data_IF_693986557911
#
_entry.id   IF_693986557911
#
_cell.length_a   1.000
_cell.length_b   1.000
_cell.length_c   1.000
_cell.angle_alpha   90.00
_cell.angle_beta   90.00
_cell.angle_gamma   90.00
#
_symmetry.space_group_name_H-M   'P 1'
#
loop_
_entity.id
_entity.type
_entity.pdbx_description
1 polymer ?
#
# COMPACT_ATOMS: atom_id res chain seq x y z
N UNK A 1 -68.91 2.35 29.86
CA UNK A 1 -67.71 2.84 30.64
C UNK A 1 -67.24 2.24 31.57
N UNK A 2 -66.20 1.46 31.25
CA UNK A 2 -65.12 0.86 32.35
C UNK A 2 -63.91 0.64 31.53
N UNK A 3 -62.88 1.14 32.51
CA UNK A 3 -61.43 1.02 31.69
C UNK A 3 -60.69 -0.06 33.08
N UNK A 4 -60.08 -1.06 31.96
CA UNK A 4 -59.06 -2.03 33.08
C UNK A 4 -58.10 -1.16 33.40
N UNK A 5 -57.61 -1.71 34.86
CA UNK A 5 -56.31 -1.47 35.54
C UNK A 5 -55.34 -1.70 34.81
N UNK A 6 -54.60 -0.88 34.12
CA UNK A 6 -52.88 -1.51 34.10
C UNK A 6 -52.23 -1.99 35.65
N UNK A 7 -51.53 -3.53 35.56
CA UNK A 7 -51.08 -4.01 36.56
C UNK A 7 -49.29 -3.39 36.44
N UNK A 8 -48.95 -2.80 36.90
CA UNK A 8 -47.49 -2.57 37.03
C UNK A 8 -46.62 -3.97 37.25
N UNK A 9 -45.54 -4.47 35.91
CA UNK A 9 -44.73 -5.46 36.20
C UNK A 9 -43.48 -4.77 36.25
N UNK A 10 -43.08 -5.34 37.55
CA UNK A 10 -41.75 -4.87 38.73
C UNK A 10 -41.04 -5.37 37.74
N UNK A 11 -40.15 -4.80 37.00
CA UNK A 11 -38.84 -4.36 36.60
C UNK A 11 -37.78 -5.06 37.83
N UNK A 12 -37.04 -6.14 37.73
CA UNK A 12 -35.58 -6.93 38.21
C UNK A 12 -34.50 -6.30 37.66
N UNK A 13 -34.06 -5.73 38.21
CA UNK A 13 -32.93 -5.18 38.07
C UNK A 13 -31.70 -6.43 37.89
N UNK A 14 -31.61 -7.29 37.23
CA UNK A 14 -30.54 -8.58 36.85
C UNK A 14 -29.07 -7.61 36.99
N UNK A 15 -28.49 -7.46 37.68
CA UNK A 15 -26.74 -7.24 37.81
C UNK A 15 -26.18 -8.14 37.60
N UNK A 16 -26.26 -8.48 36.20
CA UNK A 16 -25.19 -9.70 36.07
C UNK A 16 -23.53 -9.02 35.73
N UNK A 17 -22.88 -8.93 36.59
CA UNK A 17 -21.20 -8.69 36.95
C UNK A 17 -20.74 -9.69 36.03
N UNK A 18 -20.46 -9.33 34.79
CA UNK A 18 -19.20 -10.41 34.13
C UNK A 18 -17.97 -9.92 34.30
N UNK A 19 -17.39 -10.92 34.67
CA UNK A 19 -16.45 -10.98 35.71
C UNK A 19 -15.17 -11.99 34.36
N UNK A 20 -14.77 -11.49 33.62
CA UNK A 20 -14.56 -11.42 32.38
C UNK A 20 -12.76 -12.53 33.32
N UNK A 21 -12.84 -14.06 32.62
CA UNK A 21 -11.66 -15.05 33.14
C UNK A 21 -10.62 -14.43 32.74
N UNK A 22 -9.21 -13.75 33.05
CA UNK A 22 -7.72 -13.42 32.70
C UNK A 22 -7.12 -14.62 32.48
N UNK A 23 -6.88 -15.12 31.69
CA UNK A 23 -6.63 -16.32 31.27
C UNK A 23 -4.93 -16.63 31.86
N UNK A 24 -4.06 -17.25 32.58
CA UNK A 24 -3.19 -16.90 32.83
C UNK A 24 -2.13 -17.29 31.72
N UNK A 25 -1.25 -16.25 31.66
CA UNK A 25 -0.22 -15.97 30.54
C UNK A 25 1.32 -17.65 30.78
N UNK A 26 0.69 -18.70 29.68
CA UNK A 26 2.00 -19.61 29.83
C UNK A 26 3.10 -19.32 30.57
N UNK A 27 3.59 -20.23 31.36
CA UNK A 27 5.20 -19.69 32.37
C UNK A 27 6.29 -20.17 31.07
N UNK A 28 7.13 -19.22 31.43
CA UNK A 28 7.90 -18.75 30.13
C UNK A 28 7.98 -17.77 28.90
N UNK A 29 7.15 -17.25 28.64
CA UNK A 29 6.90 -16.43 27.81
C UNK A 29 7.74 -14.83 28.67
N UNK A 30 9.28 -14.80 28.09
CA UNK A 30 10.10 -13.56 28.18
C UNK A 30 10.11 -12.06 27.19
N UNK A 31 8.77 -11.60 27.43
CA UNK A 31 9.17 -10.39 25.84
C UNK A 31 10.30 -9.67 25.63
N UNK A 32 10.92 -9.95 24.10
CA UNK A 32 11.99 -9.31 23.77
C UNK A 32 12.28 -7.86 24.30
N UNK A 33 12.95 -7.69 24.94
CA UNK A 33 14.09 -6.19 25.30
C UNK A 33 14.35 -5.27 24.05
N UNK A 34 13.30 -4.61 23.62
CA UNK A 34 13.69 -4.06 22.33
C UNK A 34 14.82 -2.69 22.57
N UNK A 35 15.95 -3.09 22.64
CA UNK A 35 16.94 -2.05 22.15
C UNK A 35 16.85 -1.00 21.50
N UNK A 36 16.43 0.35 21.75
CA UNK A 36 15.97 1.25 20.65
C UNK A 36 17.62 2.42 20.63
N UNK A 37 18.26 1.95 19.93
CA UNK A 37 19.52 2.68 19.58
C UNK A 37 20.20 2.61 18.40
N UNK A 38 19.86 3.91 17.14
CA UNK A 38 20.95 4.58 16.28
C UNK A 38 20.50 3.12 15.00
N UNK A 39 19.92 3.87 13.99
CA UNK A 39 20.41 4.64 12.50
C UNK A 39 19.79 5.92 11.76
N UNK A 40 20.81 6.37 11.33
CA UNK A 40 20.52 7.87 10.91
C UNK A 40 20.97 7.54 9.46
N UNK A 41 19.69 8.31 8.59
CA UNK A 41 20.34 9.02 6.85
C UNK A 41 20.90 8.18 6.48
N UNK A 42 20.20 8.10 4.92
CA UNK A 42 20.76 7.44 3.79
C UNK A 42 19.66 8.47 2.82
N UNK A 43 20.13 9.52 2.35
CA UNK A 43 19.22 10.35 1.31
C UNK A 43 18.95 10.32 0.37
N UNK A 44 17.43 10.61 -0.28
CA UNK A 44 17.38 9.91 -1.54
C UNK A 44 18.18 10.54 -3.39
N UNK A 45 17.81 10.30 -4.36
CA UNK A 45 18.86 10.60 -5.55
C UNK A 45 17.80 10.00 -6.61
N UNK A 46 17.05 10.78 -6.88
CA UNK A 46 16.52 10.83 -8.25
C UNK A 46 17.41 10.78 -9.64
N UNK A 47 16.57 9.32 -9.79
CA UNK A 47 17.10 8.56 -11.11
C UNK A 47 16.03 9.62 -12.51
N UNK A 48 16.39 9.49 -13.53
CA UNK A 48 14.85 10.09 -14.66
C UNK A 48 15.22 8.61 -16.02
N UNK A 49 14.08 8.61 -15.76
CA UNK A 49 13.38 7.78 -17.14
C UNK A 49 13.85 7.54 -18.64
N UNK A 50 14.78 6.96 -19.20
CA UNK A 50 15.19 6.84 -19.92
C UNK A 50 14.15 5.88 -20.81
N UNK A 51 13.55 6.29 -21.79
CA UNK A 51 13.03 5.26 -23.16
C UNK A 51 13.48 4.11 -23.71
N UNK A 52 13.39 3.23 -23.99
CA UNK A 52 14.10 2.04 -24.49
C UNK A 52 13.92 2.72 -26.40
N UNK A 53 15.50 2.24 -26.86
CA UNK A 53 15.15 2.42 -28.13
C UNK A 53 15.33 1.28 -28.90
N UNK A 54 14.39 0.98 -30.41
CA UNK A 54 13.84 -0.26 -30.70
C UNK A 54 15.38 -0.91 -31.57
N UNK A 55 15.82 -2.23 -31.65
CA UNK A 55 16.07 -2.97 -31.90
C UNK A 55 15.57 -4.00 -33.10
N UNK A 56 15.67 -3.55 -34.52
CA UNK A 56 15.11 -4.67 -35.65
C UNK A 56 16.14 -5.24 -36.42
N UNK A 57 16.74 -6.39 -36.07
CA UNK A 57 17.28 -6.97 -37.46
C UNK A 57 16.30 -7.49 -37.95
N UNK A 58 16.46 -7.20 -39.36
CA UNK A 58 15.98 -8.23 -40.74
C UNK A 58 16.06 -9.77 -40.61
N UNK A 59 14.81 -10.25 -40.59
CA UNK A 59 15.42 -11.64 -41.50
C UNK A 59 14.44 -11.83 -42.74
N UNK A 60 15.23 -12.60 -43.45
CA UNK A 60 14.87 -13.16 -45.23
C UNK A 60 13.03 -14.01 -45.28
N UNK A 61 12.53 -13.27 -46.56
CA UNK A 61 11.16 -13.59 -46.97
C UNK A 61 11.51 -15.11 -47.64
N UNK A 62 10.51 -15.71 -47.51
CA UNK A 62 9.77 -17.22 -48.22
C UNK A 62 8.88 -17.61 -47.89
N UNK A 63 7.20 -17.52 -47.93
CA UNK A 63 7.12 -18.09 -49.25
C UNK A 63 5.63 -18.21 -48.74
N UNK A 64 4.41 -17.89 -49.55
CA UNK A 64 2.85 -18.20 -50.04
C UNK A 64 2.36 -19.22 -49.97
N UNK A 65 1.12 -19.29 -49.29
CA UNK A 65 -0.21 -19.73 -50.17
C UNK A 65 -1.38 -19.53 -48.73
N UNK A 66 -2.33 -18.80 -49.37
CA UNK A 66 -3.78 -18.55 -49.44
C UNK A 66 -4.90 -19.25 -48.48
N UNK A 67 -5.44 -18.87 -47.33
CA UNK A 67 -7.52 -19.43 -47.68
C UNK A 67 -7.80 -18.19 -47.25
N UNK A 68 -9.22 -17.90 -47.95
CA UNK A 68 -10.01 -16.87 -47.64
C UNK A 68 -11.02 -16.71 -46.28
N UNK A 69 -11.49 -16.54 -45.45
CA UNK A 69 -12.07 -16.30 -44.67
C UNK A 69 -12.88 -15.03 -44.15
N UNK A 70 -13.60 -14.97 -44.78
CA UNK A 70 -14.44 -13.37 -44.47
C UNK A 70 -15.06 -13.39 -42.87
N UNK A 71 -15.27 -12.67 -41.80
CA UNK A 71 -16.01 -12.25 -40.99
C UNK A 71 -16.03 -10.71 -40.84
N UNK A 72 -17.02 -9.94 -40.43
CA UNK A 72 -17.19 -8.71 -40.29
C UNK A 72 -17.63 -8.49 -39.02
N UNK A 73 -16.24 -7.44 -38.82
CA UNK A 73 -17.08 -6.23 -37.55
C UNK A 73 -18.30 -6.87 -36.50
N UNK A 74 -17.59 -6.34 -35.24
CA UNK A 74 -18.51 -5.45 -34.22
C UNK A 74 -17.32 -5.39 -32.88
N UNK A 75 -16.94 -4.41 -32.75
CA UNK A 75 -16.88 -2.97 -32.19
C UNK A 75 -16.72 -2.89 -30.57
N UNK A 76 -15.47 -2.63 -30.19
CA UNK A 76 -15.06 -3.15 -28.56
C UNK A 76 -13.44 -2.22 -28.89
N UNK A 77 -14.05 -0.39 -27.95
CA UNK A 77 -12.85 0.31 -28.04
C UNK A 77 -11.99 -0.42 -26.54
N UNK A 78 -10.15 0.18 -26.53
CA UNK A 78 -9.32 -0.60 -25.28
C UNK A 78 -9.45 0.70 -24.10
N UNK A 79 -9.96 0.71 -23.06
CA UNK A 79 -9.85 1.25 -21.93
C UNK A 79 -8.28 1.14 -21.65
N UNK A 80 -7.46 1.81 -22.06
CA UNK A 80 -6.24 1.59 -21.10
C UNK A 80 -6.43 1.66 -20.06
N UNK A 81 -6.23 0.98 -18.94
CA UNK A 81 -5.96 1.50 -17.53
C UNK A 81 -4.05 1.27 -17.36
N UNK A 82 -4.27 2.51 -16.80
CA UNK A 82 -2.67 3.11 -16.72
C UNK A 82 -2.84 2.82 -15.03
N UNK A 83 -1.99 1.23 -15.31
CA UNK A 83 -1.64 1.20 -13.72
C UNK A 83 -0.25 1.99 -13.20
N UNK A 84 -0.61 3.13 -12.19
CA UNK A 84 0.60 4.14 -11.53
C UNK A 84 0.43 3.26 -10.24
N UNK A 85 1.27 2.70 -10.27
CA UNK A 85 1.44 1.77 -8.76
C UNK A 85 2.58 3.02 -7.65
N UNK A 86 1.83 4.12 -7.04
CA UNK A 86 1.94 4.55 -6.25
C UNK A 86 2.09 4.04 -4.90
N UNK A 87 3.13 3.93 -4.35
CA UNK A 87 3.57 3.36 -3.00
C UNK A 87 3.15 4.83 -2.06
N UNK A 88 1.99 4.42 -1.57
CA UNK A 88 2.23 5.61 -0.59
C UNK A 88 2.37 4.27 0.89
N UNK A 89 3.52 5.08 1.74
CA UNK A 89 4.08 4.54 2.90
C UNK A 89 2.61 5.05 3.75
N UNK A 90 2.23 3.93 4.47
CA UNK A 90 1.08 3.57 5.85
C UNK A 90 2.07 4.22 6.92
N UNK A 91 2.20 5.61 7.16
CA UNK A 91 2.56 6.20 8.41
C UNK A 91 1.55 7.28 8.69
N UNK A 92 0.38 6.86 9.34
CA UNK A 92 -0.08 7.60 9.86
C UNK A 92 -1.42 6.98 11.11
N UNK A 93 -0.17 6.33 12.33
CA UNK A 93 -1.11 6.02 13.82
C UNK A 93 -1.71 7.45 14.27
N UNK A 94 -2.54 8.13 14.28
CA UNK A 94 -3.11 8.87 16.00
C UNK A 94 -4.41 9.24 15.71
N UNK A 95 -5.60 7.97 15.79
CA UNK A 95 -6.62 7.79 16.38
C UNK A 95 -6.32 8.37 17.62
N UNK A 96 -6.85 9.86 18.65
CA UNK A 96 -7.10 10.18 19.78
C UNK A 96 -7.82 9.37 20.41
N UNK A 97 -7.88 8.63 21.30
CA UNK A 97 -8.41 7.95 22.21
C UNK A 97 -8.38 8.51 23.27
N UNK A 98 -9.85 9.26 23.39
CA UNK A 98 -10.53 10.19 24.22
C UNK A 98 -10.59 9.49 25.62
N UNK A 99 -9.33 9.30 26.24
CA UNK A 99 -9.68 9.06 27.87
C UNK A 99 -8.63 9.94 28.45
N UNK A 100 -8.98 11.06 29.32
CA UNK A 100 -8.81 11.46 30.71
C UNK A 100 -8.49 13.11 30.50
N UNK A 101 -8.57 14.02 30.80
CA UNK A 101 -8.21 15.02 31.45
C UNK A 101 -7.56 15.34 32.16
N UNK A 102 -6.33 16.07 31.62
CA UNK A 102 -5.24 16.98 31.88
C UNK A 102 -4.70 18.42 31.89
N UNK A 103 -5.20 19.07 32.68
CA UNK A 103 -5.03 20.45 32.67
C UNK A 103 -3.63 20.39 32.44
N UNK A 104 -3.10 21.39 31.66
CA UNK A 104 -1.71 22.11 31.75
C UNK A 104 -1.43 23.17 30.96
N UNK A 105 -0.83 24.25 31.56
CA UNK A 105 -0.79 25.43 31.24
C UNK A 105 -0.10 25.92 29.96
N UNK A 106 -0.27 26.36 28.78
CA UNK A 106 0.40 27.36 28.29
C UNK A 106 1.71 28.05 28.28
N UNK A 107 2.79 27.39 27.75
CA UNK A 107 4.23 28.11 27.94
C UNK A 107 3.92 28.54 26.23
N UNK A 108 4.42 30.49 26.34
CA UNK A 108 4.21 31.07 25.14
C UNK A 108 5.33 31.13 24.43
N UNK A 109 6.09 30.65 23.54
CA UNK A 109 7.63 30.94 22.80
C UNK A 109 7.02 32.06 21.73
N UNK A 110 7.51 33.18 21.81
CA UNK A 110 7.61 33.98 21.07
C UNK A 110 8.66 33.61 19.77
N UNK A 111 8.46 33.51 18.02
CA UNK A 111 9.47 33.51 17.44
C UNK A 111 9.51 35.20 17.17
N UNK A 112 10.62 35.70 17.11
CA UNK A 112 11.29 36.84 15.92
C UNK A 112 11.50 36.56 14.54
N UNK A 113 10.86 37.52 13.98
CA UNK A 113 11.54 37.79 12.36
C UNK A 113 12.30 38.34 12.13
N UNK A 114 13.35 37.95 11.57
CA UNK A 114 14.50 37.86 10.98
C UNK A 114 14.25 39.29 9.80
N UNK A 115 14.72 40.26 10.05
CA UNK A 115 14.19 41.19 8.81
C UNK A 115 15.41 41.36 7.44
N UNK A 116 14.70 41.06 6.55
CA UNK A 116 15.18 41.16 5.04
C UNK A 116 15.41 42.60 4.83
N UNK A 117 16.95 42.74 4.31
CA UNK A 117 17.31 44.04 3.40
C UNK A 117 16.90 44.26 2.25
N UNK A 118 16.44 45.61 2.19
CA UNK A 118 16.16 46.39 0.54
C UNK A 118 17.23 46.46 -0.40
N UNK A 119 16.34 45.74 -1.74
CA UNK A 119 17.35 45.77 -3.33
C UNK A 119 17.06 47.52 -3.36
N UNK A 120 17.80 48.33 -3.20
CA UNK A 120 18.49 49.15 -3.97
C UNK A 120 18.69 49.54 -5.43
N UNK A 121 18.28 49.69 -6.37
CA UNK A 121 18.32 49.77 -8.11
C UNK A 121 19.16 51.07 -8.32
N UNK A 122 20.58 50.72 -8.63
CA UNK A 122 20.97 51.60 -8.98
C UNK A 122 21.11 51.42 -10.59
N UNK A 123 20.39 52.64 -11.01
CA UNK A 123 20.68 52.17 -12.49
C UNK A 123 21.83 53.76 -12.71
N UNK A 124 22.86 52.94 -13.25
CA UNK A 124 23.96 53.53 -14.11
C UNK A 124 24.21 53.72 -15.38
N UNK A 125 23.87 54.49 -16.23
CA UNK A 125 23.84 54.56 -18.11
C UNK A 125 25.47 54.57 -18.18
N UNK A 126 26.04 53.69 -19.40
CA UNK A 126 26.77 53.53 -19.81
C UNK A 126 27.13 54.29 -20.92
N UNK A 127 27.79 55.03 -20.36
CA UNK A 127 28.52 56.60 -21.21
C UNK A 127 29.08 56.02 -22.72
N UNK A 128 28.63 56.50 -23.82
CA UNK A 128 29.33 55.83 -25.24
C UNK A 128 30.50 56.23 -25.39
N UNK A 129 31.74 54.84 -25.68
CA UNK A 129 33.02 55.54 -26.24
C UNK A 129 33.06 54.64 -27.17
N UNK A 130 33.03 55.59 -28.74
CA UNK A 130 33.20 54.83 -29.58
C UNK A 130 34.98 54.44 -29.22
N UNK A 131 35.23 52.83 -29.56
CA UNK A 131 36.71 52.75 -30.09
C UNK A 131 36.68 51.86 -31.12
N UNK A 132 37.38 51.84 -32.30
CA UNK A 132 37.76 51.50 -33.51
C UNK A 132 37.74 50.13 -33.70
N UNK A 133 37.11 49.25 -34.16
CA UNK A 133 37.22 48.08 -34.68
C UNK A 133 39.01 48.02 -35.11
N UNK A 134 39.89 47.08 -34.95
CA UNK A 134 40.54 46.46 -35.18
C UNK A 134 40.33 44.82 -34.46
N UNK A 135 38.91 44.15 -34.92
CA UNK A 135 39.42 42.52 -34.30
C UNK A 135 39.86 41.75 -34.87
N UNK A 136 40.66 41.26 -34.40
CA UNK A 136 41.51 40.61 -35.18
C UNK A 136 40.82 38.96 -35.04
N UNK A 137 40.57 38.57 -36.45
CA UNK A 137 39.87 37.62 -36.39
C UNK A 137 40.40 35.93 -36.52
N UNK A 138 41.20 36.08 -35.73
CA UNK A 138 42.03 35.06 -35.26
C UNK A 138 41.65 34.49 -33.51
N UNK A 139 41.03 35.71 -32.53
CA UNK A 139 41.07 35.39 -31.54
C UNK A 139 39.90 34.33 -31.09
N UNK A 140 38.41 34.37 -31.74
CA UNK A 140 37.50 33.60 -31.71
C UNK A 140 37.87 32.08 -32.16
N UNK A 141 38.75 32.26 -33.04
CA UNK A 141 38.91 30.56 -33.25
C UNK A 141 39.57 29.47 -32.59
N UNK A 142 40.33 30.23 -31.28
CA UNK A 142 41.02 29.85 -29.81
C UNK A 142 40.16 29.59 -28.96
N UNK A 143 39.29 30.71 -29.21
CA UNK A 143 37.78 30.00 -27.66
C UNK A 143 37.17 29.59 -28.29
N UNK A 144 36.85 28.76 -29.64
CA UNK A 144 36.22 27.71 -29.89
C UNK A 144 36.77 26.52 -29.97
N UNK A 145 38.48 26.55 -29.86
CA UNK A 145 39.04 25.13 -29.51
C UNK A 145 38.83 24.68 -28.33
N UNK A 146 39.37 25.55 -27.39
CA UNK A 146 39.48 25.49 -25.94
C UNK A 146 38.21 25.10 -25.48
N UNK A 147 37.39 25.76 -25.79
CA UNK A 147 35.52 24.83 -25.31
C UNK A 147 35.70 23.98 -25.80
N UNK A 148 35.34 23.35 -26.74
CA UNK A 148 36.10 22.12 -27.73
C UNK A 148 36.61 20.99 -26.66
N UNK A 149 37.43 21.17 -26.32
CA UNK A 149 38.67 20.65 -25.78
C UNK A 149 38.22 20.24 -24.47
N UNK A 150 37.62 21.33 -23.37
CA UNK A 150 37.07 21.28 -22.35
C UNK A 150 35.45 19.75 -22.58
N UNK A 151 35.00 20.10 -23.59
CA UNK A 151 33.27 19.42 -23.94
C UNK A 151 34.09 17.82 -24.20
N UNK A 152 35.25 17.98 -24.99
CA UNK A 152 35.77 16.56 -25.04
C UNK A 152 36.38 15.71 -23.85
N UNK A 153 37.18 16.38 -22.88
CA UNK A 153 37.11 16.13 -21.78
C UNK A 153 36.39 15.62 -21.05
N UNK A 154 35.42 16.41 -20.87
CA UNK A 154 34.10 15.86 -19.66
C UNK A 154 33.31 14.88 -20.10
N UNK A 155 33.63 14.67 -21.67
CA UNK A 155 32.72 13.45 -22.42
C UNK A 155 33.72 12.30 -21.99
N UNK A 156 34.73 12.16 -22.03
CA UNK A 156 35.87 10.82 -22.07
C UNK A 156 35.64 10.55 -20.58
N UNK A 157 35.61 11.92 -19.35
CA UNK A 157 34.97 11.59 -18.22
C UNK A 157 34.07 10.27 -18.13
N UNK A 158 32.92 11.03 -18.45
CA UNK A 158 31.83 10.76 -18.43
C UNK A 158 31.47 9.38 -19.14
N UNK A 159 32.25 8.67 -20.39
CA UNK A 159 32.20 7.65 -20.79
C UNK A 159 32.94 6.77 -19.42
N UNK A 160 34.27 7.12 -18.96
CA UNK A 160 35.07 6.88 -18.41
C UNK A 160 34.36 6.04 -17.03
N UNK A 161 33.48 6.91 -16.52
CA UNK A 161 32.31 6.76 -15.03
C UNK A 161 31.24 6.05 -15.27
N UNK A 162 30.60 5.52 -16.75
CA UNK A 162 29.96 5.31 -17.54
C UNK A 162 29.64 3.46 -17.42
N UNK A 163 31.60 3.34 -18.19
CA UNK A 163 32.20 2.10 -18.33
C UNK A 163 32.08 1.17 -17.06
N UNK A 164 32.65 2.05 -15.93
CA UNK A 164 32.87 1.36 -14.43
C UNK A 164 31.14 1.02 -13.98
N UNK A 165 30.17 1.86 -13.80
CA UNK A 165 29.14 1.41 -13.46
C UNK A 165 28.65 0.51 -14.33
N UNK A 166 28.40 0.28 -15.78
CA UNK A 166 28.25 -0.95 -16.37
C UNK A 166 28.81 -2.26 -15.88
N UNK A 167 30.25 -2.21 -15.56
CA UNK A 167 30.87 -3.01 -15.08
C UNK A 167 30.63 -3.55 -13.40
N UNK A 168 30.53 -2.81 -12.51
CA UNK A 168 29.51 -3.16 -11.74
C UNK A 168 28.25 -3.80 -11.94
N UNK A 169 27.14 -3.24 -12.74
CA UNK A 169 25.90 -3.54 -12.71
C UNK A 169 25.78 -4.96 -13.54
N UNK A 170 27.10 -5.32 -14.30
CA UNK A 170 27.36 -6.91 -14.97
C UNK A 170 27.69 -7.96 -13.61
N UNK A 171 28.63 -7.52 -12.63
CA UNK A 171 29.06 -7.83 -11.57
C UNK A 171 28.01 -8.44 -10.74
N UNK A 172 26.82 -7.56 -10.13
CA UNK A 172 25.92 -7.73 -9.48
C UNK A 172 24.87 -8.62 -10.09
N UNK A 173 24.44 -8.38 -11.50
CA UNK A 173 23.56 -9.44 -12.45
C UNK A 173 24.44 -10.68 -12.32
N UNK A 174 25.57 -10.65 -12.63
CA UNK A 174 26.20 -12.24 -12.36
C UNK A 174 26.12 -13.11 -10.70
N UNK A 175 26.23 -12.34 -9.86
CA UNK A 175 26.57 -12.58 -8.68
C UNK A 175 24.77 -12.80 -8.42
N UNK A 176 23.71 -12.18 -8.72
CA UNK A 176 22.29 -12.34 -8.80
C UNK A 176 22.12 -13.92 -9.78
N UNK A 177 22.41 -14.20 -10.69
CA UNK A 177 22.27 -15.24 -11.51
C UNK A 177 22.54 -16.74 -10.19
N UNK A 178 24.10 -16.57 -10.20
CA UNK A 178 24.63 -17.48 -9.65
C UNK A 178 24.19 -17.73 -8.04
N UNK A 179 23.38 -16.94 -7.22
CA UNK A 179 22.44 -17.56 -6.46
C UNK A 179 21.54 -17.88 -6.51
N UNK A 180 20.76 -17.60 -7.73
CA UNK A 180 19.23 -18.01 -7.99
C UNK A 180 19.92 -19.52 -8.55
N UNK A 181 20.49 -19.97 -9.36
CA UNK A 181 20.96 -21.51 -9.80
C UNK A 181 21.19 -21.95 -8.76
N UNK A 182 21.82 -21.70 -7.80
CA UNK A 182 22.46 -22.50 -6.39
C UNK A 182 20.89 -22.77 -5.66
N UNK A 183 20.08 -21.74 -5.78
CA UNK A 183 18.20 -22.26 -5.51
C UNK A 183 17.73 -23.09 -5.91
N UNK A 184 17.67 -23.35 -7.04
CA UNK A 184 17.27 -24.18 -8.41
C UNK A 184 17.65 -25.24 -8.30
N UNK A 185 19.31 -25.94 -7.78
CA UNK A 185 19.69 -26.83 -7.78
C UNK A 185 18.93 -27.55 -6.08
N UNK A 186 19.23 -26.99 -5.45
CA UNK A 186 18.22 -27.17 -3.65
C UNK A 186 17.08 -27.68 -3.89
N UNK A 187 15.87 -26.85 -4.70
CA UNK A 187 14.95 -27.21 -4.73
C UNK A 187 14.61 -28.84 -6.03
N UNK A 188 15.54 -28.78 -6.86
CA UNK A 188 15.54 -29.75 -8.06
C UNK A 188 16.50 -31.45 -6.66
N UNK A 189 16.88 -30.86 -6.34
CA UNK A 189 17.72 -32.41 -5.14
C UNK A 189 16.63 -32.47 -4.23
N UNK A 190 15.63 -31.75 -3.58
CA UNK A 190 14.52 -31.92 -2.70
C UNK A 190 13.61 -33.06 -3.58
N UNK A 191 13.40 -32.67 -4.47
CA UNK A 191 12.25 -32.95 -5.62
C UNK A 191 12.54 -34.35 -5.67
N UNK A 192 13.36 -34.90 -6.10
CA UNK A 192 14.34 -36.40 -6.53
C UNK A 192 14.31 -37.25 -5.54
N UNK A 193 15.03 -36.58 -4.10
CA UNK A 193 14.94 -37.69 -2.75
C UNK A 193 13.74 -38.04 -2.63
N UNK A 194 12.51 -37.73 -2.86
CA UNK A 194 11.22 -38.13 -2.16
C UNK A 194 10.26 -39.38 -3.21
N UNK A 195 11.17 -39.80 -3.85
CA UNK A 195 10.58 -40.74 -5.41
C UNK A 195 10.70 -42.35 -5.27
N UNK A 196 10.88 -42.79 -4.18
CA UNK A 196 11.34 -44.13 -4.20
C UNK A 196 10.95 -44.83 -3.20
N UNK A 197 9.62 -44.39 -2.22
CA UNK A 197 9.19 -45.43 -1.46
C UNK A 197 7.88 -44.54 -1.20
N UNK A 198 6.83 -45.58 -1.94
CA UNK A 198 5.48 -45.94 -1.32
C UNK A 198 4.41 -44.70 -1.60
N UNK A 199 4.21 -45.13 -2.90
CA UNK A 199 2.78 -45.43 -3.30
C UNK A 199 1.67 -45.35 -2.34
N UNK A 200 0.51 -44.38 -2.67
CA UNK A 200 -0.22 -44.33 -2.04
C UNK A 200 -0.42 -43.19 -0.49
N UNK A 201 0.51 -42.20 -0.71
CA UNK A 201 0.01 -41.22 0.16
C UNK A 201 -1.15 -39.94 -0.76
N UNK A 202 -2.36 -40.20 -0.46
CA UNK A 202 -3.20 -39.24 -0.39
C UNK A 202 -2.31 -38.00 -0.35
N UNK A 203 -2.05 -36.87 -0.75
CA UNK A 203 -1.07 -35.75 -0.60
C UNK A 203 -1.67 -35.21 0.56
N UNK A 204 -1.57 -35.36 1.85
CA UNK A 204 -2.35 -34.58 2.42
C UNK A 204 -2.09 -33.09 2.38
N UNK A 205 -3.19 -32.42 2.09
CA UNK A 205 -2.69 -31.12 1.79
C UNK A 205 -2.79 -30.47 2.80
N UNK A 206 -1.05 -29.04 2.95
CA UNK A 206 -1.05 -28.53 3.92
C UNK A 206 -2.63 -27.62 4.88
N UNK A 207 -2.75 -28.17 6.07
CA UNK A 207 -3.98 -28.12 6.52
C UNK A 207 -4.20 -26.98 6.47
N UNK A 208 -3.27 -25.44 6.54
CA UNK A 208 -3.94 -24.41 6.18
C UNK A 208 -4.50 -24.19 4.88
N UNK A 209 -3.51 -24.41 3.72
CA UNK A 209 -4.65 -24.86 2.69
C UNK A 209 -6.16 -25.43 2.13
N UNK A 210 -5.87 -26.41 3.60
CA UNK A 210 -7.77 -26.93 3.35
C UNK A 210 -8.17 -26.05 4.06
N UNK A 211 -7.78 -24.93 5.07
CA UNK A 211 -8.60 -23.78 5.47
C UNK A 211 -8.87 -22.70 4.46
N UNK A 212 -7.94 -22.41 3.53
CA UNK A 212 -8.16 -21.51 2.27
C UNK A 212 -9.26 -21.98 1.66
N UNK A 213 -9.24 -23.25 0.91
CA UNK A 213 -9.82 -23.45 0.65
C UNK A 213 -11.50 -23.82 0.59
N UNK A 214 -12.01 -24.30 1.95
CA UNK A 214 -13.07 -24.21 2.56
C UNK A 214 -13.47 -22.43 2.84
N UNK A 215 -12.46 -21.25 3.01
CA UNK A 215 -13.31 -20.18 2.80
C UNK A 215 -13.38 -19.77 1.32
N UNK A 216 -12.38 -20.51 0.54
CA UNK A 216 -12.97 -19.78 -0.83
C UNK A 216 -14.42 -20.27 -1.37
N UNK A 217 -14.65 -21.36 -0.76
CA UNK A 217 -15.94 -22.32 -1.17
C UNK A 217 -17.18 -21.57 -0.40
N UNK A 218 -16.81 -20.87 0.84
CA UNK A 218 -17.66 -20.29 1.19
C UNK A 218 -18.00 -18.77 1.07
N UNK A 219 -16.83 -18.22 0.14
CA UNK A 219 -16.79 -16.85 -0.26
C UNK A 219 -17.42 -16.78 -1.76
N UNK A 220 -18.35 -17.90 -1.80
CA UNK A 220 -19.13 -17.74 -3.39
C UNK A 220 -19.64 -16.49 -3.37
N UNK A 221 -20.39 -15.66 -2.73
CA UNK A 221 -21.46 -14.94 -2.83
C UNK A 221 -20.67 -13.56 -3.90
N UNK A 222 -21.40 -12.92 -4.90
CA UNK A 222 -20.41 -12.27 -5.88
C UNK A 222 -20.36 -11.26 -5.00
N UNK A 223 -19.39 -10.20 -5.73
CA UNK A 223 -18.77 -8.94 -5.60
C UNK A 223 -20.12 -7.90 -5.34
N UNK A 224 -20.51 -7.06 -4.01
CA UNK A 224 -21.66 -5.85 -4.30
C UNK A 224 -21.23 -4.70 -5.80
N UNK A 225 -22.08 -4.34 -5.71
CA UNK A 225 -22.01 -3.52 -7.11
C UNK A 225 -22.33 -2.11 -6.20
N UNK A 226 -21.48 -0.85 -6.88
CA UNK A 226 -22.16 0.55 -6.08
C UNK A 226 -23.41 0.79 -6.63
N UNK A 227 -24.32 -0.11 -7.93
CA UNK A 227 -25.39 -0.07 -8.48
C UNK A 227 -26.50 -0.74 -7.39
N UNK A 228 -26.03 -1.84 -6.92
CA UNK A 228 -26.92 -2.37 -5.71
C UNK A 228 -26.94 -1.95 -4.65
N UNK A 229 -26.31 -1.20 -4.11
CA UNK A 229 -26.14 -0.56 -2.85
C UNK A 229 -26.00 1.21 -3.14
N UNK A 230 -26.65 1.89 -3.35
CA UNK A 230 -26.22 3.54 -3.77
C UNK A 230 -26.13 4.32 -2.42
N UNK A 231 -26.51 3.86 -1.37
CA UNK A 231 -27.06 4.11 0.02
C UNK A 231 -25.52 4.27 0.20
N UNK A 232 -24.54 3.52 0.22
CA UNK A 232 -23.00 3.17 0.49
C UNK A 232 -22.00 4.49 -0.20
N UNK A 233 -21.75 5.46 0.75
CA UNK A 233 -20.77 6.55 0.37
C UNK A 233 -19.33 6.07 0.61
N UNK A 234 -18.72 5.10 0.80
CA UNK A 234 -17.33 5.11 0.71
C UNK A 234 -17.28 3.37 -0.03
N UNK A 235 -17.46 3.68 -1.25
CA UNK A 235 -17.25 2.51 -1.69
C UNK A 235 -15.43 2.55 -2.40
N UNK A 236 -14.59 3.10 -2.18
CA UNK A 236 -13.24 2.81 -2.72
C UNK A 236 -12.64 3.83 -1.64
N UNK A 237 -11.23 3.09 -0.88
CA UNK A 237 -10.23 4.29 -0.18
C UNK A 237 -10.39 5.43 -0.16
N UNK A 238 -10.28 5.81 -1.72
CA UNK A 238 -9.44 7.49 -1.99
C UNK A 238 -11.08 8.10 -1.31
N UNK A 239 -12.47 7.58 -1.45
CA UNK A 239 -13.69 8.56 -1.21
C UNK A 239 -13.70 8.74 -0.08
N UNK A 240 -13.14 7.90 0.76
CA UNK A 240 -13.31 8.31 1.99
C UNK A 240 -12.06 8.88 2.91
N UNK A 241 -10.91 8.94 2.53
CA UNK A 241 -9.87 9.70 2.42
C UNK A 241 -9.81 11.10 2.30
N UNK A 242 -10.21 11.48 1.00
CA UNK A 242 -11.24 12.53 0.50
C UNK A 242 -11.81 12.89 1.61
N UNK A 243 -12.76 12.51 2.19
CA UNK A 243 -13.49 13.04 2.88
C UNK A 243 -12.79 13.41 4.67
N UNK A 244 -11.95 12.24 5.11
CA UNK A 244 -11.24 12.59 6.17
C UNK A 244 -10.61 13.66 6.22
N UNK A 245 -10.40 14.07 5.32
CA UNK A 245 -9.23 14.87 5.02
C UNK A 245 -9.60 16.56 5.53
N UNK A 246 -11.30 16.68 4.64
CA UNK A 246 -11.75 17.56 4.62
C UNK A 246 -12.74 18.33 6.12
N UNK A 247 -12.37 17.02 6.83
CA UNK A 247 -13.24 17.09 8.10
C UNK A 247 -14.77 17.06 7.76
N UNK A 248 -15.35 16.35 6.64
CA UNK A 248 -16.98 16.56 6.63
C UNK A 248 -17.61 16.40 7.48
N UNK A 249 -19.01 16.81 7.35
CA UNK A 249 -20.27 16.61 7.83
C UNK A 249 -20.95 15.25 7.89
N UNK A 250 -20.41 14.41 6.51
CA UNK A 250 -21.13 13.29 6.35
C UNK A 250 -21.14 12.42 7.49
N UNK A 251 -19.98 11.95 7.79
CA UNK A 251 -19.62 11.47 9.36
C UNK A 251 -20.24 11.85 10.65
N UNK A 252 -20.65 13.04 10.69
CA UNK A 252 -21.63 13.60 11.61
C UNK A 252 -23.00 13.25 11.62
N UNK A 253 -23.22 13.35 10.75
CA UNK A 253 -24.39 13.36 10.11
C UNK A 253 -25.15 11.60 9.74
N UNK A 254 -24.88 10.96 9.76
CA UNK A 254 -24.92 9.04 9.17
C UNK A 254 -24.69 8.49 11.11
N UNK A 255 -23.60 9.41 12.00
CA UNK A 255 -23.39 8.99 13.07
C UNK A 255 -24.68 9.49 14.49
N UNK A 256 -25.31 8.07 14.61
CA UNK A 256 -26.22 7.80 16.17
C UNK A 256 -25.28 7.49 17.06
N UNK A 257 -25.71 7.80 18.61
CA UNK A 257 -25.01 7.74 19.67
C UNK A 257 -24.58 6.29 20.02
N UNK A 258 -24.95 5.03 19.58
CA UNK A 258 -24.30 3.84 19.03
C UNK A 258 -23.57 3.90 18.13
N UNK A 259 -23.22 4.43 17.16
CA UNK A 259 -22.44 4.26 15.66
C UNK A 259 -21.26 3.82 16.42
N UNK A 260 -20.58 2.86 15.65
CA UNK A 260 -19.05 2.74 16.08
C UNK A 260 -17.93 3.25 16.13
N UNK A 261 -16.71 3.39 16.38
CA UNK A 261 -15.75 4.53 15.74
C UNK A 261 -15.21 4.09 14.34
N UNK A 262 -15.35 3.23 13.95
CA UNK A 262 -15.06 3.07 12.33
C UNK A 262 -15.78 3.41 11.67
N UNK A 263 -15.91 4.90 11.02
CA UNK A 263 -17.05 5.61 10.08
C UNK A 263 -17.07 5.01 8.49
N UNK A 264 -16.25 4.10 7.98
CA UNK A 264 -15.88 3.71 6.68
C UNK A 264 -16.98 2.24 6.70
N UNK A 265 -17.07 1.89 8.12
CA UNK A 265 -18.47 0.43 8.35
C UNK A 265 -20.05 0.81 8.37
N UNK A 266 -20.03 0.88 6.86
CA UNK A 266 -21.43 0.91 6.39
C UNK A 266 -22.07 0.31 6.01
N UNK A 267 -23.46 -0.27 6.80
CA UNK A 267 -24.63 -1.07 6.23
C UNK A 267 -25.28 -1.28 5.23
N UNK A 268 -25.86 -1.66 4.75
CA UNK A 268 -26.67 -1.62 3.47
C UNK A 268 -27.88 -0.63 3.52
N UNK A 269 -27.81 0.48 4.22
CA UNK A 269 -28.73 1.33 4.16
C UNK A 269 -27.17 2.54 4.34
N UNK A 270 -26.44 2.66 4.28
CA UNK A 270 -25.11 3.66 4.23
C UNK A 270 -25.16 4.29 5.67
N UNK A 271 -25.47 3.61 6.58
CA UNK A 271 -25.70 4.34 7.69
C UNK A 271 -24.17 3.54 8.95
N UNK A 272 -23.19 3.95 9.48
CA UNK A 272 -22.24 3.46 10.21
C UNK A 272 -22.73 2.19 11.49
N UNK A 273 -22.32 0.90 11.15
CA UNK A 273 -22.90 -0.18 12.20
C UNK A 273 -22.50 0.01 13.28
N UNK A 274 -23.21 -0.32 14.33
CA UNK A 274 -23.00 -0.12 15.84
C UNK A 274 -21.89 -0.66 16.22
N UNK A 275 -21.30 0.23 17.65
CA UNK A 275 -20.76 -0.50 18.38
C UNK A 275 -20.14 -2.13 18.94
N UNK A 276 -21.13 -2.07 19.00
CA UNK A 276 -21.12 -3.98 19.04
C UNK A 276 -21.15 -4.51 17.80
N UNK A 277 -21.41 -4.28 16.77
CA UNK A 277 -21.03 -4.99 15.87
C UNK A 277 -19.37 -4.88 15.04
N UNK A 278 -18.81 -3.81 15.34
CA UNK A 278 -17.18 -3.23 15.41
C UNK A 278 -16.70 -3.97 15.96
N UNK A 279 -17.20 -4.49 17.44
CA UNK A 279 -16.52 -5.21 18.22
C UNK A 279 -17.10 -6.62 17.86
N UNK A 280 -17.83 -7.30 17.35
CA UNK A 280 -17.63 -8.39 16.98
C UNK A 280 -16.62 -8.44 15.95
N UNK A 281 -16.27 -7.99 14.81
CA UNK A 281 -16.03 -7.59 13.68
C UNK A 281 -14.35 -7.84 14.17
N UNK A 282 -13.75 -7.52 14.89
CA UNK A 282 -12.50 -7.04 15.60
C UNK A 282 -12.74 -8.32 16.44
N UNK A 283 -13.17 -8.66 17.28
CA UNK A 283 -13.21 -10.28 17.70
C UNK A 283 -12.78 -11.61 17.05
N UNK A 284 -13.30 -11.45 15.61
CA UNK A 284 -13.06 -12.13 14.91
C UNK A 284 -11.93 -12.06 14.05
N UNK A 285 -11.43 -10.86 13.56
CA UNK A 285 -9.97 -10.27 13.42
C UNK A 285 -9.20 -10.89 13.97
N UNK A 286 -9.24 -10.67 15.64
CA UNK A 286 -7.97 -11.27 16.37
C UNK A 286 -7.87 -12.99 16.08
N UNK A 287 -9.41 -13.54 16.18
CA UNK A 287 -9.22 -15.15 15.79
C UNK A 287 -8.43 -15.72 14.73
N UNK A 288 -8.86 -14.79 13.41
CA UNK A 288 -7.91 -15.28 12.29
C UNK A 288 -6.78 -14.58 12.56
N UNK A 289 -5.98 -13.72 13.47
CA UNK A 289 -4.60 -13.20 13.23
C UNK A 289 -3.78 -14.95 14.27
N UNK A 290 -5.02 -15.15 15.28
CA UNK A 290 -4.47 -16.22 16.02
C UNK A 290 -4.36 -17.68 15.33
N UNK A 291 -5.16 -17.88 14.36
CA UNK A 291 -4.87 -18.77 12.99
C UNK A 291 -4.05 -18.49 12.37
N UNK A 292 -3.79 -17.03 11.76
CA UNK A 292 -2.36 -16.94 11.09
C UNK A 292 -1.12 -17.42 11.63
N UNK A 293 -0.95 -16.96 12.66
CA UNK A 293 0.23 -17.34 13.78
C UNK A 293 0.54 -18.67 14.03
N UNK A 294 -0.61 -19.44 14.49
CA UNK A 294 -0.82 -21.07 14.46
C UNK A 294 0.19 -21.53 13.40
N UNK A 295 -0.46 -21.32 12.27
CA UNK A 295 0.44 -21.75 11.04
C UNK A 295 1.65 -21.29 10.39
N UNK A 296 2.18 -20.00 11.25
CA UNK A 296 3.41 -19.34 10.71
C UNK A 296 3.16 -18.33 9.65
N UNK A 297 1.80 -17.96 9.41
CA UNK A 297 1.97 -16.70 8.63
C UNK A 297 1.49 -15.71 8.55
N UNK A 298 1.49 -15.39 10.54
CA UNK A 298 1.13 -14.19 10.85
C UNK A 298 2.45 -12.86 10.35
N UNK A 299 2.04 -11.89 9.54
CA UNK A 299 3.35 -11.03 9.15
C UNK A 299 3.87 -10.34 10.79
N UNK A 300 5.21 -9.73 10.44
CA UNK A 300 5.29 -8.68 11.53
C UNK A 300 4.40 -7.91 11.32
N UNK A 301 3.99 -7.29 10.54
CA UNK A 301 3.26 -5.94 9.82
C UNK A 301 2.48 -6.44 8.88
N UNK A 302 1.44 -6.02 8.77
CA UNK A 302 0.32 -6.25 8.07
C UNK A 302 0.83 -5.87 6.44
N UNK A 303 1.53 -4.54 6.43
CA UNK A 303 1.82 -4.52 5.22
C UNK A 303 2.99 -5.46 4.03
N UNK A 304 3.71 -6.32 5.13
CA UNK A 304 4.44 -7.50 4.91
C UNK A 304 3.76 -8.60 4.60
N UNK A 305 2.41 -9.08 5.29
CA UNK A 305 1.16 -10.12 4.95
C UNK A 305 1.57 -10.69 3.59
N UNK A 306 1.95 -11.96 3.63
CA UNK A 306 1.76 -12.73 2.25
C UNK A 306 0.68 -12.54 1.66
N UNK A 307 0.80 -12.77 0.23
CA UNK A 307 -0.95 -13.07 -0.62
C UNK A 307 -1.25 -14.48 -0.21
N UNK A 308 -1.11 -15.36 -0.07
CA UNK A 308 -1.75 -16.50 0.86
C UNK A 308 -2.77 -15.84 2.24
N UNK A 309 -2.20 -15.62 2.95
CA UNK A 309 -2.49 -14.99 4.45
C UNK A 309 -3.28 -14.07 4.88
N UNK A 310 -3.23 -13.36 3.27
CA UNK A 310 -4.19 -11.78 3.32
C UNK A 310 -5.46 -12.11 2.63
N UNK A 311 -5.27 -13.46 1.45
CA UNK A 311 -6.55 -14.31 0.83
C UNK A 311 -7.39 -15.02 1.94
N UNK A 312 -7.21 -15.45 2.86
CA UNK A 312 -7.50 -15.94 3.71
C UNK A 312 -8.00 -15.23 4.33
N UNK A 313 -7.62 -13.92 4.81
CA UNK A 313 -8.06 -12.98 6.48
C UNK A 313 -9.32 -12.36 5.18
N UNK A 314 -9.12 -11.93 3.96
CA UNK A 314 -10.28 -11.47 3.30
C UNK A 314 -10.96 -12.30 3.41
N UNK A 315 -11.28 -13.52 3.04
CA UNK A 315 -12.19 -14.23 2.54
C UNK A 315 -13.51 -14.64 3.58
N UNK A 316 -12.64 -15.10 4.87
CA UNK A 316 -12.92 -15.55 6.01
C UNK A 316 -13.69 -13.97 7.04
N UNK A 317 -13.17 -13.03 6.64
CA UNK A 317 -14.17 -11.36 7.18
C UNK A 317 -15.25 -11.47 6.52
N UNK A 318 -15.64 -11.50 4.97
CA UNK A 318 -16.46 -10.90 4.01
C UNK A 318 -17.58 -12.07 3.94
N UNK A 319 -17.08 -13.77 4.34
CA UNK A 319 -18.40 -14.79 4.48
C UNK A 319 -18.64 -14.35 5.65
N UNK A 320 -18.61 -13.79 7.04
CA UNK A 320 -18.85 -13.51 8.18
C UNK A 320 -19.69 -12.24 8.15
N UNK A 321 -18.88 -11.42 7.68
CA UNK A 321 -19.47 -9.69 8.02
C UNK A 321 -19.77 -9.20 5.93
N UNK A 322 -21.12 -9.38 5.70
CA UNK A 322 -21.31 -8.68 4.95
C UNK A 322 -21.34 -7.16 4.78
N UNK A 323 -21.12 -6.24 5.48
CA UNK A 323 -20.34 -5.06 5.32
C UNK A 323 -19.09 -4.71 4.90
N UNK A 324 -18.32 -5.67 4.77
CA UNK A 324 -16.65 -6.05 4.35
C UNK A 324 -16.86 -6.04 2.58
N UNK A 325 -18.21 -6.50 2.00
CA UNK A 325 -17.92 -7.02 0.90
C UNK A 325 -18.46 -4.94 -0.02
N UNK A 326 -19.32 -4.42 0.56
CA UNK A 326 -19.51 -3.37 0.06
C UNK A 326 -18.59 -2.27 -0.52
N UNK A 327 -17.39 -2.17 -0.92
CA UNK A 327 -16.30 -2.05 -1.14
C UNK A 327 -15.38 -2.75 -2.77
N UNK A 328 -14.61 -1.37 -2.98
CA UNK A 328 -13.66 -2.20 -4.38
C UNK A 328 -12.73 -2.79 -3.57
N UNK A 329 -11.68 -3.59 -4.15
CA UNK A 329 -10.65 -4.47 -3.56
C UNK A 329 -10.50 -4.59 -2.16
N UNK A 330 -11.56 -4.76 -1.86
CA UNK A 330 -10.81 -5.46 -0.04
C UNK A 330 -10.72 -4.40 1.06
N UNK A 331 -10.67 -2.74 -0.04
CA UNK A 331 -9.84 -1.77 0.99
C UNK A 331 -10.12 -1.99 2.47
N UNK A 332 -11.96 -1.84 2.65
CA UNK A 332 -12.47 -1.94 4.02
C UNK A 332 -11.68 -2.87 4.72
N UNK A 333 -11.48 -3.97 4.70
CA UNK A 333 -11.19 -4.68 5.23
C UNK A 333 -9.70 -5.28 5.77
N UNK A 334 -8.89 -4.46 4.52
CA UNK A 334 -7.34 -4.20 4.64
C UNK A 334 -7.04 -2.99 5.77
N UNK A 335 -7.89 -1.81 5.94
CA UNK A 335 -8.21 -0.99 6.45
C UNK A 335 -8.18 -1.52 7.84
N UNK A 336 -9.16 -2.20 8.01
CA UNK A 336 -9.54 -2.54 9.35
C UNK A 336 -8.89 -3.00 9.68
N UNK A 337 -8.18 -4.70 9.32
CA UNK A 337 -6.61 -4.67 9.77
C UNK A 337 -5.40 -3.92 10.51
N UNK A 338 -5.29 -2.88 9.13
CA UNK A 338 -4.48 -2.37 9.39
C UNK A 338 -4.50 -1.47 10.61
N UNK A 339 -5.79 -0.97 11.27
CA UNK A 339 -5.80 -0.38 12.53
C UNK A 339 -5.70 -0.92 14.02
N UNK A 340 -6.09 -2.19 13.63
CA UNK A 340 -6.07 -3.14 14.80
C UNK A 340 -4.97 -4.58 14.87
N UNK A 341 -3.92 -4.49 14.22
CA UNK A 341 -3.30 -5.81 13.83
C UNK A 341 -1.88 -5.08 14.67
#
# INVERSE_FOLDING_TARGET
MDRPHRRNSDIHDNKYGHQHPTLPMPPGYTPPFMNLTNNRDISDSDSPELAPAAISKAYHASGSQSRQGHSQYLGGGPYQNRERSDQISNEWGCYPSDTSSYTSSRSSSSKSYTHLPPFQDAYMHPASRPHSLDEDPHSDQDNTIITLRREKEHLEDKISKLEVKVASLEGELSSSRQSYEQLLEKITSVQIGTSKAQSHSTTAMDPFMSLLKDAREKDEAPYATHDQFPHIVYWTKVDYLKDSQIGREYLKTKRDDNSGSVGFLEDENGKIISREDQQRIRDYQRSLCYTLLKFGLAPVTWSRCTQVAREFFFRSMRTKFPVLRYCADHWKADTFMGLYY
#
